data_IF_593502407727
#
_entry.id   IF_593502407727
#
_cell.length_a   1.000
_cell.length_b   1.000
_cell.length_c   1.000
_cell.angle_alpha   90.00
_cell.angle_beta   90.00
_cell.angle_gamma   90.00
#
_symmetry.space_group_name_H-M   'P 1'
#
loop_
_entity.id
_entity.type
_entity.pdbx_description
1 polymer ?
#
# COMPACT_ATOMS: atom_id res chain seq x y z
N UNK A 1 -25.99 -4.02 2.31
CA UNK A 1 -24.46 -4.23 2.30
C UNK A 1 -24.63 -2.65 2.56
N UNK A 2 -23.49 -3.06 3.81
CA UNK A 2 -23.37 -1.77 4.19
C UNK A 2 -21.54 -1.74 3.77
N UNK A 3 -21.32 -0.60 3.42
CA UNK A 3 -19.84 -0.09 2.67
C UNK A 3 -19.31 0.56 3.78
N UNK A 4 -18.31 0.50 4.58
CA UNK A 4 -17.55 1.38 5.60
C UNK A 4 -16.74 2.66 5.09
N UNK A 5 -16.38 2.53 3.61
CA UNK A 5 -15.65 3.31 3.11
C UNK A 5 -15.67 3.25 1.86
N UNK A 6 -15.59 4.81 1.53
CA UNK A 6 -15.79 5.62 0.49
C UNK A 6 -14.44 5.80 -0.44
N UNK A 7 -13.87 5.36 -1.80
CA UNK A 7 -12.43 5.69 -2.15
C UNK A 7 -12.69 6.01 -3.56
N UNK A 8 -11.32 7.13 -3.40
CA UNK A 8 -11.16 7.88 -4.75
C UNK A 8 -9.94 7.51 -5.86
N UNK A 9 -9.67 6.60 -6.39
CA UNK A 9 -9.00 5.91 -7.56
C UNK A 9 -9.20 5.39 -8.82
N UNK A 10 -8.34 4.44 -9.88
CA UNK A 10 -8.67 4.44 -10.91
C UNK A 10 -7.52 5.56 -11.81
N UNK A 11 -7.92 6.54 -12.51
CA UNK A 11 -7.09 7.72 -12.83
C UNK A 11 -6.73 8.27 -11.58
N UNK A 12 -5.76 8.95 -12.09
CA UNK A 12 -5.12 9.72 -11.05
C UNK A 12 -5.95 10.79 -10.50
N UNK A 13 -6.58 10.74 -9.31
CA UNK A 13 -7.61 11.03 -8.26
C UNK A 13 -7.01 12.79 -7.92
N UNK A 14 -5.83 12.77 -7.63
CA UNK A 14 -5.17 14.32 -7.49
C UNK A 14 -5.76 14.56 -8.05
N UNK A 15 -5.63 14.49 -9.73
CA UNK A 15 -6.12 15.77 -10.81
C UNK A 15 -7.90 16.01 -10.30
N UNK A 16 -8.39 16.05 -9.89
CA UNK A 16 -10.08 15.99 -9.50
C UNK A 16 -10.26 16.22 -7.68
N UNK A 17 -9.25 16.67 -6.95
CA UNK A 17 -9.26 16.33 -5.43
C UNK A 17 -10.17 17.08 -4.84
N UNK A 18 -10.97 18.58 -5.80
CA UNK A 18 -12.40 18.97 -5.52
C UNK A 18 -13.37 17.99 -5.75
N UNK A 19 -13.33 17.81 -6.79
CA UNK A 19 -14.38 16.86 -6.64
C UNK A 19 -14.87 15.27 -5.77
N UNK A 20 -13.29 14.96 -5.57
CA UNK A 20 -13.56 13.96 -4.47
C UNK A 20 -13.34 14.57 -3.37
N UNK A 21 -13.09 15.35 -2.39
CA UNK A 21 -13.46 16.41 -1.40
C UNK A 21 -14.90 16.76 -1.29
N UNK A 22 -15.81 16.94 -2.71
CA UNK A 22 -17.64 17.24 -2.29
C UNK A 22 -18.50 15.63 -2.12
N UNK A 23 -17.69 14.56 -2.44
CA UNK A 23 -18.33 13.52 -2.32
C UNK A 23 -17.73 12.62 -1.29
N UNK A 24 -16.64 13.42 -0.44
CA UNK A 24 -16.07 12.53 0.87
C UNK A 24 -16.78 13.41 2.07
N UNK A 25 -17.41 14.77 1.53
CA UNK A 25 -17.99 15.80 2.52
C UNK A 25 -19.67 14.83 2.84
N UNK A 26 -20.11 14.27 1.53
CA UNK A 26 -21.24 13.28 1.54
C UNK A 26 -21.11 12.38 2.56
N UNK A 27 -20.15 11.49 2.07
CA UNK A 27 -19.92 10.31 2.24
C UNK A 27 -19.54 10.35 4.07
N UNK A 28 -18.76 11.26 4.71
CA UNK A 28 -18.70 11.76 6.23
C UNK A 28 -19.97 11.73 6.67
N UNK A 29 -20.90 12.32 6.31
CA UNK A 29 -22.06 12.63 6.76
C UNK A 29 -22.81 11.52 6.96
N UNK A 30 -22.70 10.55 6.47
CA UNK A 30 -23.12 9.33 6.16
C UNK A 30 -22.24 8.13 6.88
N UNK A 31 -21.09 8.59 7.90
CA UNK A 31 -20.53 8.05 8.43
C UNK A 31 -19.50 6.91 8.08
N UNK A 32 -19.09 7.67 5.89
CA UNK A 32 -18.57 6.87 5.78
C UNK A 32 -16.84 6.96 5.94
N UNK A 33 -15.44 6.20 6.03
CA UNK A 33 -14.67 6.50 5.95
C UNK A 33 -13.80 7.27 4.63
N UNK A 34 -13.47 7.85 4.26
CA UNK A 34 -12.50 8.70 3.26
C UNK A 34 -11.27 7.66 2.87
N UNK A 35 -11.09 6.99 1.51
CA UNK A 35 -9.45 6.15 1.25
C UNK A 35 -9.65 6.94 -0.11
N UNK A 36 -8.16 7.18 -0.53
CA UNK A 36 -7.64 7.96 -2.18
C UNK A 36 -6.01 6.39 -1.81
N UNK A 37 -5.94 6.80 -3.54
CA UNK A 37 -5.37 5.49 -3.98
C UNK A 37 -4.66 6.32 -5.10
N UNK A 38 -3.58 6.93 -4.85
CA UNK A 38 -2.65 7.38 -6.09
C UNK A 38 -1.51 7.15 -6.46
N UNK A 39 -0.87 7.70 -7.69
CA UNK A 39 0.48 7.63 -7.74
C UNK A 39 1.64 8.02 -6.92
N UNK A 40 1.08 9.03 -6.12
CA UNK A 40 1.34 9.71 -4.99
C UNK A 40 2.22 11.03 -5.64
N UNK A 41 2.19 11.47 -6.35
CA UNK A 41 2.88 12.69 -7.41
C UNK A 41 2.10 13.69 -6.58
N UNK A 42 1.83 13.77 -5.64
CA UNK A 42 1.08 14.98 -4.72
C UNK A 42 1.87 16.65 -4.17
N UNK A 43 1.17 17.43 -4.10
CA UNK A 43 1.79 18.92 -3.83
C UNK A 43 1.56 18.87 -1.76
N UNK A 44 2.24 19.48 -1.05
CA UNK A 44 1.37 19.62 0.33
C UNK A 44 0.13 20.08 0.77
N UNK A 45 -0.01 21.02 -0.33
CA UNK A 45 -1.32 21.80 -0.12
C UNK A 45 -2.80 20.75 -0.45
N UNK A 46 -2.71 19.57 -1.21
CA UNK A 46 -3.58 19.08 -1.94
C UNK A 46 -3.86 18.05 -0.33
N UNK A 47 -2.43 17.24 0.06
CA UNK A 47 -2.72 16.36 1.17
C UNK A 47 -3.02 17.05 2.32
N UNK A 48 -3.01 18.43 2.68
CA UNK A 48 -3.63 19.44 3.67
C UNK A 48 -4.85 19.33 3.75
N UNK A 49 -5.66 19.71 2.47
CA UNK A 49 -6.80 20.09 1.58
C UNK A 49 -7.26 18.57 1.87
N UNK A 50 -7.37 17.37 1.30
CA UNK A 50 -7.29 15.98 1.84
C UNK A 50 -7.91 15.41 3.16
N UNK A 51 -7.00 16.29 3.74
CA UNK A 51 -6.77 15.33 5.40
C UNK A 51 -8.38 15.55 6.19
N UNK A 52 -9.03 16.13 6.41
CA UNK A 52 -10.24 16.87 6.82
C UNK A 52 -11.42 15.81 6.08
N UNK A 53 -10.88 15.16 5.22
CA UNK A 53 -12.17 14.05 4.64
C UNK A 53 -11.58 12.72 4.44
N UNK A 54 -10.29 12.39 4.63
CA UNK A 54 -9.53 11.47 4.18
C UNK A 54 -8.70 10.50 5.18
N UNK A 55 -8.74 9.49 5.56
CA UNK A 55 -8.04 9.00 6.56
C UNK A 55 -7.05 7.31 6.27
N UNK A 56 -7.16 7.11 4.85
CA UNK A 56 -6.48 6.01 4.24
C UNK A 56 -6.01 6.52 2.74
N UNK A 57 -4.64 6.33 2.94
CA UNK A 57 -4.25 6.48 1.54
C UNK A 57 -3.25 5.38 1.28
N UNK A 58 -3.40 5.38 -0.32
CA UNK A 58 -2.21 4.19 -0.72
C UNK A 58 -1.79 4.81 -1.56
N UNK A 59 -0.15 4.89 -1.86
CA UNK A 59 0.53 5.24 -3.02
C UNK A 59 1.22 4.12 -4.11
N UNK A 60 1.27 4.17 -5.01
CA UNK A 60 2.34 3.79 -5.43
C UNK A 60 3.54 4.17 -5.66
N UNK A 61 4.35 3.13 -5.62
CA UNK A 61 6.22 3.48 -5.47
C UNK A 61 6.39 2.84 -6.14
N UNK A 62 6.94 3.17 -7.23
CA UNK A 62 6.83 2.48 -8.73
C UNK A 62 8.35 2.00 -9.39
N UNK A 63 9.28 2.46 -8.39
CA UNK A 63 10.82 2.55 -8.51
C UNK A 63 11.77 3.13 -7.48
N UNK A 64 12.60 2.92 -7.22
CA UNK A 64 13.98 3.96 -6.28
C UNK A 64 14.61 4.67 -7.41
N UNK A 65 14.37 4.34 -8.93
CA UNK A 65 15.35 4.52 -10.08
C UNK A 65 14.51 6.17 -10.47
N UNK A 66 15.22 7.69 -10.31
CA UNK A 66 14.91 8.89 -11.08
C UNK A 66 14.32 8.49 -12.36
N UNK A 67 15.13 7.59 -13.27
CA UNK A 67 14.97 7.35 -15.10
C UNK A 67 14.31 6.54 -15.37
N UNK A 68 13.60 5.45 -14.31
CA UNK A 68 12.75 4.37 -14.48
C UNK A 68 11.44 5.45 -14.39
N UNK A 69 11.43 6.28 -13.39
CA UNK A 69 9.93 7.38 -12.84
C UNK A 69 9.90 7.94 -14.18
N UNK A 70 11.10 8.29 -14.46
CA UNK A 70 10.46 9.84 -15.06
C UNK A 70 9.78 9.00 -16.81
N UNK A 71 10.58 8.37 -17.35
CA UNK A 71 10.07 7.11 -18.23
C UNK A 71 8.76 6.74 -18.05
N UNK A 72 8.06 6.77 -16.54
CA UNK A 72 7.00 6.24 -16.38
C UNK A 72 5.74 7.87 -16.10
N UNK A 73 6.69 9.07 -16.68
CA UNK A 73 5.99 10.25 -16.38
C UNK A 73 5.65 10.87 -15.03
N UNK A 74 6.31 10.40 -14.29
CA UNK A 74 6.13 10.70 -12.91
C UNK A 74 7.69 11.36 -12.13
N UNK A 75 7.85 12.24 -11.21
CA UNK A 75 9.10 12.62 -10.65
C UNK A 75 9.37 11.76 -8.89
N UNK A 76 9.66 11.14 -9.14
CA UNK A 76 11.15 10.21 -7.95
C UNK A 76 10.40 11.05 -6.64
N UNK A 77 11.16 12.17 -6.70
CA UNK A 77 11.32 13.19 -5.39
C UNK A 77 9.93 13.16 -4.90
N UNK A 78 9.35 13.68 -6.04
CA UNK A 78 7.69 13.92 -5.37
C UNK A 78 7.03 13.01 -4.66
N UNK A 79 7.11 11.85 -5.22
CA UNK A 79 6.36 10.58 -4.39
C UNK A 79 6.92 10.59 -2.90
N UNK A 80 8.36 10.43 -3.09
CA UNK A 80 8.85 10.06 -1.78
C UNK A 80 8.86 11.38 -0.41
N UNK A 81 8.85 12.68 -1.02
CA UNK A 81 8.44 13.39 -0.47
C UNK A 81 6.76 13.49 0.52
N UNK A 82 5.78 12.83 -1.04
CA UNK A 82 4.57 12.88 -0.33
C UNK A 82 4.46 11.80 0.62
N UNK A 83 5.18 10.30 0.47
CA UNK A 83 5.16 9.51 1.15
C UNK A 83 5.19 10.00 2.93
N UNK A 84 6.36 10.54 2.68
CA UNK A 84 6.49 11.38 4.45
C UNK A 84 5.66 12.36 4.35
N UNK A 85 5.36 13.28 3.67
CA UNK A 85 4.50 14.17 4.20
C UNK A 85 2.96 13.34 4.77
N UNK A 86 2.59 12.63 4.11
CA UNK A 86 1.53 11.70 4.91
C UNK A 86 1.35 11.48 6.32
N UNK A 87 2.73 10.88 6.59
CA UNK A 87 2.96 10.23 7.97
C UNK A 87 2.73 11.62 8.62
N UNK A 88 3.82 12.21 8.42
CA UNK A 88 3.47 13.68 9.47
C UNK A 88 2.13 14.35 9.62
N UNK A 89 1.43 13.99 8.41
CA UNK A 89 -0.03 14.27 8.57
C UNK A 89 -0.97 13.53 8.94
N UNK A 90 -0.32 12.76 9.97
CA UNK A 90 -1.50 11.18 10.49
C UNK A 90 -2.33 10.67 9.64
N UNK A 91 -2.12 9.93 8.07
CA UNK A 91 -2.67 9.87 7.15
C UNK A 91 -2.19 7.89 7.67
N UNK A 92 -3.14 6.78 7.46
CA UNK A 92 -2.80 5.80 7.41
C UNK A 92 -2.45 5.35 6.10
N UNK A 93 -0.95 4.74 6.24
CA UNK A 93 -0.20 4.79 4.74
C UNK A 93 0.14 3.26 4.75
N UNK A 94 -0.57 2.80 2.90
CA UNK A 94 -0.08 1.80 2.35
C UNK A 94 0.81 1.93 1.02
N UNK A 95 1.73 1.57 0.68
CA UNK A 95 2.73 1.40 -0.09
C UNK A 95 2.65 -0.01 -1.48
N UNK A 96 1.83 0.54 -2.42
CA UNK A 96 2.03 -0.97 -3.37
C UNK A 96 3.00 -0.43 -4.29
N UNK A 97 3.55 -1.55 -4.73
CA UNK A 97 5.00 -1.80 -5.70
C UNK A 97 4.18 -2.84 -6.44
N UNK A 98 3.85 -2.83 -7.98
CA UNK A 98 4.03 -3.38 -9.01
C UNK A 98 4.93 -3.66 -10.07
N UNK A 99 6.14 -4.86 -9.23
CA UNK A 99 7.30 -5.44 -9.74
C UNK A 99 6.51 -6.53 -11.16
N UNK A 100 7.76 -5.47 -12.06
CA UNK A 100 7.69 -5.63 -13.53
C UNK A 100 9.25 -6.19 -13.43
N UNK A 101 9.38 -7.75 -14.52
CA UNK A 101 10.40 -8.37 -14.33
C UNK A 101 11.61 -7.33 -15.20
N UNK A 102 12.58 -7.54 -14.70
CA UNK A 102 13.87 -6.67 -15.83
C UNK A 102 13.59 -4.95 -15.58
N UNK A 103 12.39 -4.29 -14.76
CA UNK A 103 12.28 -3.03 -15.13
C UNK A 103 12.35 -2.69 -13.03
N UNK A 104 12.23 -3.65 -12.35
CA UNK A 104 12.15 -2.57 -10.60
C UNK A 104 12.43 -3.71 -9.83
N UNK A 105 12.34 -5.11 -10.39
CA UNK A 105 12.38 -6.34 -9.19
C UNK A 105 14.02 -6.97 -9.02
N UNK A 106 15.03 -5.70 -9.36
CA UNK A 106 16.57 -6.47 -8.88
C UNK A 106 16.67 -6.40 -7.39
N UNK A 107 17.54 -6.96 -6.86
CA UNK A 107 17.18 -6.98 -5.38
C UNK A 107 17.72 -6.01 -4.59
N UNK A 108 19.08 -5.33 -5.60
CA UNK A 108 19.44 -4.29 -4.67
C UNK A 108 18.46 -2.97 -4.97
N UNK A 109 17.57 -2.67 -5.92
CA UNK A 109 16.16 -1.81 -5.65
C UNK A 109 15.05 -2.20 -5.11
N UNK A 110 14.71 -3.32 -4.70
CA UNK A 110 13.82 -3.68 -3.65
C UNK A 110 13.96 -3.33 -2.12
N UNK A 111 15.83 -4.15 -2.11
CA UNK A 111 16.57 -3.26 -0.84
C UNK A 111 16.07 -1.64 -0.68
N UNK A 112 16.49 -0.91 -1.55
CA UNK A 112 16.23 -0.08 -1.40
C UNK A 112 15.13 1.21 -1.17
N UNK A 113 14.10 0.29 -1.76
CA UNK A 113 12.57 0.83 -1.89
C UNK A 113 12.16 0.29 -0.26
N UNK A 114 12.26 -0.74 0.58
CA UNK A 114 12.00 -1.23 1.63
C UNK A 114 12.91 -0.58 2.83
N UNK A 115 14.00 -0.15 2.26
CA UNK A 115 14.58 0.53 3.70
C UNK A 115 14.11 1.98 3.75
N UNK A 116 13.85 2.60 2.44
CA UNK A 116 12.77 3.97 2.31
C UNK A 116 11.96 3.60 3.58
N UNK A 117 11.19 2.62 3.02
CA UNK A 117 9.95 2.68 3.67
C UNK A 117 9.62 2.87 5.11
N UNK A 118 10.70 1.49 5.59
CA UNK A 118 11.38 1.40 7.16
C UNK A 118 11.35 2.54 7.41
N UNK A 119 12.49 3.61 6.99
CA UNK A 119 12.83 4.91 7.55
C UNK A 119 12.05 5.68 7.76
N UNK A 120 10.51 5.64 6.66
CA UNK A 120 9.60 6.29 7.34
C UNK A 120 8.67 5.95 8.14
N UNK A 121 8.46 4.95 8.31
CA UNK A 121 7.68 3.79 9.42
C UNK A 121 7.91 2.33 8.94
N UNK A 122 8.45 1.53 10.10
CA UNK A 122 8.11 0.11 9.65
C UNK A 122 6.71 -0.53 9.97
N UNK A 123 6.01 0.20 10.37
CA UNK A 123 4.23 -0.03 10.67
C UNK A 123 3.74 0.33 9.18
N UNK A 124 4.35 0.83 7.74
CA UNK A 124 3.76 1.27 6.47
C UNK A 124 3.71 -0.06 5.98
N UNK A 125 2.66 -0.78 5.72
CA UNK A 125 2.20 -1.75 4.79
C UNK A 125 2.78 -1.81 3.80
N UNK A 126 3.86 -2.45 3.09
CA UNK A 126 4.53 -2.49 1.88
C UNK A 126 4.06 -3.71 0.92
N UNK A 127 2.96 -3.65 -0.15
CA UNK A 127 2.51 -4.68 -0.70
C UNK A 127 3.01 -4.71 -2.15
N UNK A 128 3.81 -5.91 -2.63
CA UNK A 128 4.94 -6.41 -3.68
C UNK A 128 3.41 -7.04 -4.62
N UNK A 129 3.05 -6.68 -5.53
CA UNK A 129 2.36 -7.16 -6.34
C UNK A 129 2.75 -7.54 -8.13
N UNK A 130 2.26 -8.98 -8.22
CA UNK A 130 3.04 -9.09 -9.91
C UNK A 130 2.15 -8.44 -11.07
N UNK A 131 2.75 -8.14 -11.87
CA UNK A 131 2.74 -8.11 -12.62
C UNK A 131 2.19 -8.69 -13.98
N UNK A 132 1.03 -8.27 -14.68
CA UNK A 132 0.38 -9.19 -15.70
C UNK A 132 1.04 -8.57 -17.13
N UNK A 133 1.30 -9.25 -18.51
CA UNK A 133 1.46 -8.16 -19.53
C UNK A 133 0.45 -8.49 -20.12
N UNK A 134 -0.06 -6.81 -20.30
CA UNK A 134 -1.30 -6.73 -21.10
C UNK A 134 -1.03 -5.06 -21.71
N UNK A 135 -2.39 -5.10 -22.85
CA UNK A 135 -2.10 -4.09 -23.69
C UNK A 135 -1.07 -3.26 -24.48
N UNK A 136 -0.17 -2.49 -24.20
CA UNK A 136 1.34 -2.42 -24.63
C UNK A 136 2.10 -2.64 -24.33
N UNK A 137 2.50 -2.93 -22.70
CA UNK A 137 3.27 -3.82 -22.13
C UNK A 137 3.25 -5.15 -22.47
N UNK A 138 4.12 -5.71 -23.72
CA UNK A 138 4.22 -7.09 -23.12
C UNK A 138 5.24 -7.86 -23.28
N UNK A 139 6.54 -6.89 -23.55
CA UNK A 139 7.62 -7.62 -23.69
C UNK A 139 8.22 -8.17 -22.15
N UNK A 140 8.07 -7.91 -21.07
CA UNK A 140 8.31 -8.54 -19.77
C UNK A 140 7.84 -9.13 -19.54
N UNK A 141 7.85 -10.83 -19.15
CA UNK A 141 6.89 -12.30 -18.29
C UNK A 141 6.45 -11.36 -17.45
N UNK A 142 5.09 -12.04 -16.90
CA UNK A 142 4.34 -12.20 -16.05
C UNK A 142 5.38 -12.28 -14.76
N UNK A 143 4.94 -11.49 -13.60
CA UNK A 143 5.96 -11.73 -12.43
C UNK A 143 5.64 -12.99 -11.62
N UNK A 144 6.90 -13.75 -11.60
CA UNK A 144 7.00 -15.30 -11.20
C UNK A 144 6.85 -15.11 -9.45
N UNK A 145 5.94 -15.79 -8.88
CA UNK A 145 5.98 -15.92 -7.56
C UNK A 145 6.73 -15.61 -6.64
N UNK A 146 8.32 -16.66 -6.84
CA UNK A 146 9.35 -16.33 -6.51
C UNK A 146 9.81 -14.84 -6.47
N UNK A 147 9.84 -14.43 -7.23
CA UNK A 147 9.69 -12.66 -6.88
C UNK A 147 9.06 -11.81 -5.75
N UNK A 148 8.07 -12.22 -5.94
CA UNK A 148 7.25 -12.01 -4.42
C UNK A 148 8.11 -12.19 -3.17
N UNK A 149 8.17 -13.72 -3.33
CA UNK A 149 8.49 -14.25 -2.37
C UNK A 149 9.84 -13.47 -1.78
N UNK A 150 10.68 -13.18 -2.84
CA UNK A 150 12.15 -12.30 -2.36
C UNK A 150 12.16 -10.93 -2.22
N UNK A 151 10.94 -10.41 -2.50
CA UNK A 151 10.80 -8.89 -2.32
C UNK A 151 10.28 -8.73 -1.18
N UNK A 152 9.26 -9.92 -0.85
CA UNK A 152 8.74 -10.55 0.89
C UNK A 152 10.50 -10.64 1.74
N UNK A 153 10.92 -11.02 1.91
CA UNK A 153 12.00 -11.29 2.36
C UNK A 153 13.04 -10.54 2.55
N UNK A 154 13.27 -9.27 1.77
CA UNK A 154 14.06 -8.36 1.75
C UNK A 154 13.28 -7.17 2.56
N UNK A 155 11.79 -6.96 2.31
CA UNK A 155 11.34 -6.08 2.88
C UNK A 155 11.27 -6.51 4.55
N UNK A 156 11.18 -7.89 4.70
CA UNK A 156 11.25 -8.11 6.14
C UNK A 156 12.69 -7.98 6.81
N UNK A 157 13.39 -8.03 5.75
CA UNK A 157 15.31 -7.69 6.34
C UNK A 157 15.29 -6.31 6.82
N UNK A 158 14.80 -5.76 6.09
CA UNK A 158 14.41 -4.34 6.02
C UNK A 158 14.01 -3.78 7.46
N UNK A 159 13.29 -4.65 8.53
CA UNK A 159 12.45 -3.89 9.19
C UNK A 159 11.18 -3.55 9.26
N UNK A 160 10.79 -3.87 8.08
CA UNK A 160 9.08 -3.86 7.87
C UNK A 160 8.19 -5.30 8.70
N UNK A 161 7.26 -4.60 9.61
CA UNK A 161 5.86 -5.64 10.29
C UNK A 161 5.43 -6.04 9.15
N UNK A 162 4.91 -5.65 8.21
CA UNK A 162 3.79 -5.90 7.19
C UNK A 162 4.22 -5.95 5.44
N UNK A 163 4.59 -7.16 5.27
CA UNK A 163 5.01 -7.25 3.89
C UNK A 163 4.18 -8.23 2.91
N UNK A 164 2.77 -7.59 2.50
CA UNK A 164 2.24 -8.89 1.73
C UNK A 164 2.44 -8.93 -0.08
N UNK A 165 2.54 -10.04 -0.52
CA UNK A 165 2.31 -10.02 -1.75
C UNK A 165 1.00 -10.63 -2.65
N UNK A 166 1.17 -10.16 -3.41
CA UNK A 166 -0.37 -9.91 -4.06
C UNK A 166 -0.70 -10.16 -5.52
N UNK A 167 -1.64 -10.14 -6.58
CA UNK A 167 -2.33 -10.55 -7.58
C UNK A 167 -1.76 -12.03 -7.69
N UNK A 168 -1.40 -13.05 -7.25
CA UNK A 168 -1.45 -14.63 -7.44
C UNK A 168 -1.83 -15.13 -6.41
N UNK A 169 -3.68 -14.72 -6.51
CA UNK A 169 -3.94 -15.49 -4.89
C UNK A 169 -3.56 -16.84 -5.00
N UNK A 170 -3.31 -17.34 -3.78
CA UNK A 170 -3.07 -18.85 -3.30
C UNK A 170 -1.70 -19.61 -3.41
N UNK A 171 -0.92 -18.76 -4.97
CA UNK A 171 0.07 -18.71 -5.66
C UNK A 171 1.19 -18.48 -4.51
N UNK A 172 1.14 -17.46 -3.68
CA UNK A 172 2.22 -16.62 -2.49
C UNK A 172 2.48 -17.42 -1.04
N UNK A 173 1.53 -18.84 -0.98
CA UNK A 173 1.69 -19.56 0.12
C UNK A 173 0.60 -18.50 1.14
N UNK A 174 1.21 -18.21 2.51
CA UNK A 174 0.44 -17.46 3.73
C UNK A 174 0.81 -15.96 3.35
N UNK A 175 1.97 -15.67 2.60
CA UNK A 175 2.16 -14.36 2.30
C UNK A 175 1.30 -13.34 2.02
N UNK A 176 -0.38 -13.09 1.86
CA UNK A 176 -1.86 -12.77 1.53
C UNK A 176 -2.41 -12.61 3.11
N UNK A 177 -1.75 -12.58 3.84
CA UNK A 177 -2.14 -12.83 5.07
C UNK A 177 -1.35 -11.80 6.67
N UNK A 178 -2.34 -11.11 7.47
CA UNK A 178 -1.62 -10.42 8.45
C UNK A 178 -1.66 -11.32 9.60
N UNK A 179 0.01 -11.41 9.88
CA UNK A 179 0.41 -12.15 11.49
C UNK A 179 1.07 -10.99 11.92
N UNK A 180 0.82 -11.50 13.55
CA UNK A 180 1.12 -10.78 14.65
C UNK A 180 2.85 -10.07 14.39
N UNK A 181 3.10 -9.20 14.44
CA UNK A 181 4.47 -9.21 14.41
C UNK A 181 4.95 -8.95 15.62
N UNK A 182 4.94 -9.38 17.02
CA UNK A 182 5.34 -9.88 18.20
C UNK A 182 5.33 -11.42 18.33
N UNK A 183 4.27 -12.07 17.68
CA UNK A 183 4.30 -13.15 18.49
C UNK A 183 4.35 -14.45 17.16
N UNK A 184 4.01 -13.90 15.77
CA UNK A 184 3.63 -14.83 14.30
C UNK A 184 2.80 -15.37 14.39
N UNK A 185 1.67 -15.30 15.01
CA UNK A 185 -0.33 -15.56 15.55
C UNK A 185 -0.81 -15.38 14.00
N UNK A 186 -1.48 -16.05 13.31
CA UNK A 186 -2.57 -15.37 11.88
C UNK A 186 -3.34 -14.97 12.54
N UNK A 187 -3.44 -13.70 12.11
CA UNK A 187 -4.43 -12.53 12.39
C UNK A 187 -5.35 -12.36 11.66
N UNK A 188 -5.00 -12.03 9.80
CA UNK A 188 -6.12 -11.70 8.98
C UNK A 188 -5.52 -12.72 8.34
N UNK A 189 -6.86 -13.99 7.87
CA UNK A 189 -6.48 -15.24 6.84
C UNK A 189 -7.01 -14.09 5.38
N UNK A 190 -6.25 -14.16 4.16
CA UNK A 190 -6.80 -14.06 2.65
C UNK A 190 -6.51 -14.57 2.06
N UNK A 191 -7.22 -14.73 1.24
CA UNK A 191 -7.08 -15.40 -0.69
C UNK A 191 -7.47 -14.26 -1.74
N UNK A 192 -6.85 -13.77 -2.37
CA UNK A 192 -6.97 -12.64 -2.64
C UNK A 192 -7.47 -11.18 -2.26
N UNK A 193 -8.64 -11.13 -2.42
CA UNK A 193 -9.21 -9.61 -1.49
C UNK A 193 -10.69 -10.31 -0.99
N UNK A 194 -10.46 -11.84 -0.99
CA UNK A 194 -11.38 -12.17 0.57
C UNK A 194 -10.69 -13.09 1.67
N UNK A 195 -11.32 -11.86 2.25
CA UNK A 195 -10.84 -11.87 3.98
C UNK A 195 -11.84 -13.16 4.00
N UNK A 196 -10.93 -14.34 4.59
CA UNK A 196 -11.85 -15.40 5.43
C UNK A 196 -11.80 -15.87 6.80
N UNK A 197 -10.68 -14.84 7.16
CA UNK A 197 -10.87 -14.53 8.78
C UNK A 197 -10.17 -13.76 9.66
N UNK A 198 -10.90 -12.72 10.54
CA UNK A 198 -10.39 -11.92 11.10
C UNK A 198 -10.21 -11.94 12.71
N UNK A 199 -9.19 -12.15 13.14
CA UNK A 199 -9.03 -12.54 14.71
C UNK A 199 -8.97 -11.45 15.50
N UNK A 200 -8.58 -10.18 14.88
CA UNK A 200 -8.26 -9.10 15.47
C UNK A 200 -9.42 -8.52 16.27
N UNK A 201 -9.21 -7.96 17.52
CA UNK A 201 -10.17 -8.07 18.78
C UNK A 201 -10.00 -6.22 18.85
N UNK A 202 -10.29 -4.93 19.06
CA UNK A 202 -10.37 -3.41 18.83
C UNK A 202 -8.51 -3.74 18.11
N UNK A 203 -8.23 -3.83 16.91
CA UNK A 203 -6.80 -3.91 16.83
C UNK A 203 -5.47 -4.29 17.65
N UNK A 204 -6.19 -5.63 18.37
CA UNK A 204 -4.92 -6.22 19.05
C UNK A 204 -5.00 -8.11 18.94
N UNK A 205 -3.72 -8.39 19.07
CA UNK A 205 -3.53 -9.48 18.50
C UNK A 205 -4.37 -10.35 19.91
N UNK A 206 -5.22 -11.43 19.67
CA UNK A 206 -5.95 -11.90 20.89
C UNK A 206 -4.96 -12.61 21.34
N UNK A 207 -3.76 -13.05 20.77
CA UNK A 207 -2.75 -14.43 21.65
C UNK A 207 -1.84 -13.50 22.61
N UNK A 208 -1.60 -12.27 22.20
CA UNK A 208 -0.44 -11.63 23.24
C UNK A 208 -0.95 -10.63 23.36
N UNK A 209 -2.06 -9.58 23.03
CA UNK A 209 -2.46 -8.69 23.10
C UNK A 209 -1.68 -7.33 22.57
N UNK A 210 -0.78 -7.55 22.01
CA UNK A 210 0.12 -6.38 20.97
C UNK A 210 -1.02 -6.00 20.47
N UNK A 211 -0.68 -4.35 20.01
CA UNK A 211 -1.60 -2.96 19.23
C UNK A 211 -0.76 -3.53 18.04
N UNK A 212 -1.65 -3.97 16.92
CA UNK A 212 -1.48 -4.06 15.43
C UNK A 212 -1.72 -2.41 15.05
N UNK A 213 -1.13 -2.06 14.07
CA UNK A 213 -1.24 -1.16 13.63
C UNK A 213 -2.13 -1.17 12.51
N UNK A 214 -3.54 0.28 12.43
CA UNK A 214 -4.00 0.53 11.47
C UNK A 214 -5.32 1.36 11.91
N UNK A 215 -6.65 1.31 10.83
CA UNK A 215 -7.69 1.67 11.26
C UNK A 215 -8.76 0.76 11.34
N UNK A 216 -8.88 0.18 12.41
CA UNK A 216 -9.93 -0.65 13.25
C UNK A 216 -11.28 0.23 13.72
N UNK A 217 -11.98 -0.42 13.40
CA UNK A 217 -13.82 -0.17 13.25
C UNK A 217 -13.45 -0.37 15.42
N UNK A 218 -14.27 0.65 16.36
CA UNK A 218 -14.79 0.23 17.53
C UNK A 218 -15.48 -1.14 17.45
#
# INVERSE_FOLDING_TARGET
YHCPVLTSTYNEPLITSEWAVEIFRLGRAAGLAGAYVSNGHATPEVLAYLRPYVSLYKVDLKSLNPDTYRRLGGGLEHVLATIRRLKELDYWVEIVTLLVPGLNDSDDELQRMAAFIAEVSPDIPWHVTAFHPDYKLADPPPTPAETLLRAHAIGRRAGLRFVYAGNLPGRVGDLENTRCPACGALLIERRGFEVRQNRLRGGRCPDCAAAIPGVWAE
#
